data_IF_289377412783
#
_entry.id   IF_289377412783
#
_cell.length_a   1.000
_cell.length_b   1.000
_cell.length_c   1.000
_cell.angle_alpha   90.00
_cell.angle_beta   90.00
_cell.angle_gamma   90.00
#
_symmetry.space_group_name_H-M   'P 1'
#
loop_
_entity.id
_entity.type
_entity.pdbx_description
1 polymer ?
#
# COMPACT_ATOMS: atom_id res chain seq x y z
N UNK A 1 10.82 3.88 -12.82
CA UNK A 1 10.68 2.70 -12.20
C UNK A 1 9.41 2.93 -11.79
N UNK A 2 8.46 2.18 -11.50
CA UNK A 2 6.67 2.23 -11.34
C UNK A 2 6.70 2.11 -9.76
N UNK A 3 5.64 3.08 -9.71
CA UNK A 3 5.58 3.13 -7.82
C UNK A 3 4.09 1.84 -7.49
N UNK A 4 4.44 1.39 -6.57
CA UNK A 4 3.41 0.40 -5.95
C UNK A 4 3.33 0.61 -4.92
N UNK A 5 1.39 0.01 -4.52
CA UNK A 5 0.45 0.43 -2.94
C UNK A 5 0.86 -0.92 -2.66
N UNK A 6 1.26 -1.10 -1.37
CA UNK A 6 0.35 -1.82 -0.52
C UNK A 6 -0.62 -1.92 0.43
N UNK A 7 -1.74 -2.31 0.29
CA UNK A 7 -2.91 -2.13 1.01
C UNK A 7 -3.86 -3.01 0.74
N UNK A 8 -5.30 -2.81 1.27
CA UNK A 8 -6.40 -3.34 1.18
C UNK A 8 -7.13 -2.57 -0.68
N UNK A 9 -7.53 -3.24 -0.96
CA UNK A 9 -8.24 -2.51 -2.66
C UNK A 9 -9.45 -1.94 -2.15
N UNK A 10 -10.66 -2.70 -1.66
CA UNK A 10 -12.03 -2.14 -1.16
C UNK A 10 -11.72 -0.29 0.09
N UNK A 11 -10.65 -0.80 0.83
CA UNK A 11 -10.27 0.76 1.55
C UNK A 11 -9.71 1.30 0.58
N UNK A 12 -8.91 1.17 -0.03
CA UNK A 12 -8.94 2.49 -1.13
C UNK A 12 -9.46 3.33 -2.26
N UNK A 13 -10.67 2.06 -2.46
CA UNK A 13 -11.70 2.52 -3.54
C UNK A 13 -12.59 3.43 -2.61
N UNK A 14 -13.09 2.95 -1.50
CA UNK A 14 -14.11 3.40 -0.21
C UNK A 14 -13.51 4.74 -0.21
N UNK A 15 -12.25 5.05 0.58
CA UNK A 15 -11.52 6.36 0.50
C UNK A 15 -11.53 7.13 -0.63
N UNK A 16 -11.48 6.55 -2.22
CA UNK A 16 -11.04 7.28 -2.87
C UNK A 16 -12.57 8.10 -3.38
N UNK A 17 -13.23 7.13 -2.86
CA UNK A 17 -15.11 7.99 -3.24
C UNK A 17 -15.59 8.58 -2.27
N UNK A 18 -15.07 8.88 -0.87
CA UNK A 18 -14.73 9.87 -0.10
C UNK A 18 -14.38 10.92 -0.34
N UNK A 19 -13.34 11.03 -0.91
CA UNK A 19 -12.96 12.02 -1.30
C UNK A 19 -13.01 12.47 -2.86
N UNK A 20 -14.07 12.00 -3.97
CA UNK A 20 -14.65 12.32 -4.68
C UNK A 20 -13.01 12.26 -6.19
N UNK A 21 -12.47 11.61 -5.94
CA UNK A 21 -11.36 10.73 -6.74
C UNK A 21 -11.42 9.75 -7.52
N UNK A 22 -11.97 9.68 -9.09
CA UNK A 22 -12.17 8.29 -9.60
C UNK A 22 -10.79 7.54 -10.05
N UNK A 23 -10.32 7.14 -8.68
CA UNK A 23 -9.60 6.03 -8.57
C UNK A 23 -9.80 4.54 -9.59
N UNK A 24 -8.86 4.43 -10.14
CA UNK A 24 -8.46 2.93 -10.94
C UNK A 24 -7.42 2.31 -10.70
N UNK A 25 -7.48 1.17 -9.91
CA UNK A 25 -7.02 0.16 -9.62
C UNK A 25 -6.38 -0.75 -10.45
N UNK A 26 -4.99 -1.19 -10.56
CA UNK A 26 -4.65 -2.55 -11.38
C UNK A 26 -3.71 -3.44 -10.68
N UNK A 27 -3.53 -4.19 -10.70
CA UNK A 27 -2.69 -5.39 -9.80
C UNK A 27 -1.46 -5.34 -10.68
N UNK A 28 -0.60 -5.47 -9.48
CA UNK A 28 0.65 -5.11 -9.36
C UNK A 28 1.83 -6.12 -10.24
N UNK A 29 1.14 -7.65 -10.42
CA UNK A 29 1.24 -8.45 -10.92
C UNK A 29 1.22 -8.33 -12.98
N UNK A 30 0.41 -7.57 -12.73
CA UNK A 30 -0.11 -6.42 -14.44
C UNK A 30 0.89 -6.00 -14.51
N UNK A 31 0.93 -4.69 -14.00
CA UNK A 31 1.50 -3.39 -14.15
C UNK A 31 3.15 -3.78 -14.27
N UNK A 32 3.58 -4.97 -13.38
CA UNK A 32 5.12 -5.04 -13.19
C UNK A 32 5.17 -6.14 -14.89
N UNK A 33 4.62 -6.95 -15.04
CA UNK A 33 4.77 -7.56 -16.35
C UNK A 33 4.83 -6.44 -17.75
N UNK A 34 3.95 -5.69 -17.86
CA UNK A 34 3.73 -4.61 -18.65
C UNK A 34 5.24 -3.72 -18.21
N UNK A 35 5.48 -3.31 -17.66
CA UNK A 35 6.67 -3.02 -17.60
C UNK A 35 7.74 -3.50 -17.36
N UNK A 36 8.31 -4.65 -17.29
CA UNK A 36 8.97 -5.89 -17.93
C UNK A 36 9.26 -6.20 -19.29
N UNK A 37 8.48 -6.00 -20.17
CA UNK A 37 8.23 -6.10 -21.58
C UNK A 37 8.43 -5.02 -22.35
N UNK A 38 8.81 -3.92 -21.73
CA UNK A 38 9.00 -2.37 -22.48
C UNK A 38 10.11 -2.62 -22.97
N UNK A 39 10.23 -2.12 -24.11
CA UNK A 39 12.09 -2.36 -25.02
C UNK A 39 12.55 -0.92 -24.69
N UNK A 40 12.22 0.18 -24.43
CA UNK A 40 12.44 1.70 -24.19
C UNK A 40 12.52 1.94 -23.00
N UNK A 41 12.84 3.02 -22.03
CA UNK A 41 12.82 3.63 -20.96
C UNK A 41 12.15 4.91 -21.02
N UNK A 42 11.11 4.89 -21.40
CA UNK A 42 10.42 6.13 -21.29
C UNK A 42 10.30 6.75 -20.18
N UNK A 43 10.52 7.79 -20.56
CA UNK A 43 10.22 9.43 -19.08
C UNK A 43 9.00 8.64 -18.33
N UNK A 44 9.31 8.46 -16.88
CA UNK A 44 7.93 8.59 -16.38
C UNK A 44 7.08 9.42 -16.69
N UNK A 45 6.12 9.68 -16.75
CA UNK A 45 4.89 10.14 -16.88
C UNK A 45 4.08 9.67 -15.38
N UNK A 46 5.20 10.78 -15.07
CA UNK A 46 4.19 10.75 -13.02
C UNK A 46 3.84 12.31 -13.44
N UNK A 47 2.41 11.71 -14.12
CA UNK A 47 1.41 13.29 -14.42
C UNK A 47 0.67 13.37 -12.56
N UNK A 48 0.74 14.14 -12.57
CA UNK A 48 0.03 14.24 -11.15
C UNK A 48 -1.33 14.30 -11.20
N UNK A 49 -1.64 14.05 -12.23
CA UNK A 49 -3.38 13.98 -12.40
C UNK A 49 -3.71 12.25 -12.70
N UNK A 50 -2.70 11.53 -12.50
CA UNK A 50 -3.02 10.10 -13.16
C UNK A 50 -3.85 9.66 -11.29
N UNK A 51 -4.72 9.38 -11.92
CA UNK A 51 -5.40 8.26 -10.83
C UNK A 51 -5.61 6.93 -10.94
N UNK A 52 -4.39 6.34 -11.81
CA UNK A 52 -4.87 5.02 -11.35
C UNK A 52 -3.16 4.64 -10.27
N UNK A 53 -3.65 3.74 -9.28
CA UNK A 53 -2.60 3.10 -8.58
C UNK A 53 -2.03 1.50 -8.96
N UNK A 54 -0.92 1.17 -9.43
CA UNK A 54 -1.06 -0.24 -8.78
C UNK A 54 -0.65 -0.96 -7.69
N UNK A 55 -1.32 -1.88 -7.17
CA UNK A 55 -1.78 -2.31 -6.08
C UNK A 55 -1.11 -3.81 -5.55
N UNK A 56 -0.67 -4.35 -4.48
CA UNK A 56 -0.91 -5.28 -4.13
C UNK A 56 -1.45 -5.23 -2.99
N UNK A 57 -2.65 -6.31 -2.92
CA UNK A 57 -3.68 -6.20 -1.85
C UNK A 57 -3.48 -7.24 -0.91
N UNK A 58 -3.81 -6.54 0.56
CA UNK A 58 -3.53 -7.28 1.46
C UNK A 58 -4.94 -6.80 2.10
N UNK A 59 -5.93 -7.87 2.83
CA UNK A 59 -7.11 -7.22 2.97
C UNK A 59 -7.04 -7.02 4.27
N UNK A 60 -8.30 -5.80 4.73
CA UNK A 60 -8.53 -5.72 6.31
C UNK A 60 -9.35 -7.09 6.42
N UNK A 61 -8.49 -7.45 8.34
CA UNK A 61 -9.33 -8.20 8.90
C UNK A 61 -10.99 -7.69 9.79
N UNK A 62 -10.93 -6.52 9.47
CA UNK A 62 -12.41 -5.55 9.94
C UNK A 62 -12.63 -4.63 9.40
N UNK A 63 -13.84 -4.14 9.12
CA UNK A 63 -14.28 -3.01 8.39
C UNK A 63 -13.71 -1.75 8.93
N UNK A 64 -13.23 -0.79 8.15
CA UNK A 64 -12.59 0.56 8.71
C UNK A 64 -13.52 1.75 8.26
N UNK A 65 -13.61 2.40 9.20
CA UNK A 65 -14.12 4.11 9.06
C UNK A 65 -12.66 5.04 9.45
N UNK A 66 -13.00 5.83 8.56
CA UNK A 66 -11.99 7.52 8.49
C UNK A 66 -12.44 7.90 9.96
N UNK A 67 -10.78 8.29 10.29
CA UNK A 67 -11.29 9.05 11.76
C UNK A 67 -11.11 8.04 12.71
N UNK A 68 -11.53 6.64 12.95
CA UNK A 68 -12.12 5.84 13.77
C UNK A 68 -11.11 4.46 14.17
N UNK A 69 -10.37 4.65 15.37
CA UNK A 69 -8.90 3.28 15.32
C UNK A 69 -9.50 2.21 15.62
N UNK A 70 -9.25 1.22 15.17
CA UNK A 70 -9.64 -0.22 15.54
C UNK A 70 -8.38 -1.76 15.74
N UNK A 71 -8.50 -1.91 16.85
CA UNK A 71 -7.29 -2.64 16.80
C UNK A 71 -7.34 -4.60 16.31
N UNK A 72 -8.58 -4.28 15.86
CA UNK A 72 -8.49 -5.80 14.70
C UNK A 72 -7.99 -5.37 13.23
N UNK A 73 -7.61 -4.05 13.30
CA UNK A 73 -6.86 -4.39 11.75
C UNK A 73 -5.29 -3.95 12.29
N UNK A 74 -4.94 -3.96 13.10
CA UNK A 74 -3.37 -4.37 13.57
C UNK A 74 -2.75 -4.98 12.52
N UNK A 75 -2.99 -6.23 12.46
CA UNK A 75 -2.30 -7.53 11.91
C UNK A 75 -2.06 -6.89 10.06
N UNK A 76 -3.17 -6.56 9.60
CA UNK A 76 -3.24 -5.88 8.66
C UNK A 76 -2.25 -4.40 7.85
N UNK A 77 -1.81 -3.54 8.97
CA UNK A 77 -0.90 -2.56 8.82
C UNK A 77 0.78 -3.15 8.88
N UNK A 78 0.74 -4.37 9.79
CA UNK A 78 1.89 -5.13 10.13
C UNK A 78 2.52 -5.96 9.06
N UNK A 79 1.44 -6.55 8.56
CA UNK A 79 1.80 -7.68 6.67
C UNK A 79 1.74 -6.76 5.78
N UNK A 80 1.49 -5.38 5.53
CA UNK A 80 1.75 -4.03 5.00
C UNK A 80 3.24 -4.09 5.00
N UNK A 81 3.73 -3.96 6.23
CA UNK A 81 5.11 -3.65 5.98
C UNK A 81 6.20 -4.61 6.14
N UNK A 82 5.39 -6.03 6.24
CA UNK A 82 6.31 -7.18 6.26
C UNK A 82 6.51 -7.26 4.72
N UNK A 83 5.04 -7.39 4.10
CA UNK A 83 5.38 -7.39 2.85
C UNK A 83 6.49 -6.33 1.93
N UNK A 84 6.39 -5.04 2.53
CA UNK A 84 7.42 -4.13 1.80
C UNK A 84 8.48 -3.97 2.24
N UNK A 85 9.22 -4.99 3.16
CA UNK A 85 10.17 -5.42 3.84
C UNK A 85 10.91 -6.63 2.68
N UNK A 86 9.92 -7.54 2.69
CA UNK A 86 10.34 -8.30 2.10
C UNK A 86 10.59 -8.39 0.47
N UNK A 87 9.87 -7.45 0.11
CA UNK A 87 9.84 -6.96 -1.20
C UNK A 87 11.34 -6.22 -1.52
N UNK A 88 11.68 -5.52 -0.44
CA UNK A 88 13.12 -4.53 -0.90
C UNK A 88 14.34 -5.35 -0.67
N UNK A 89 14.38 -6.55 0.36
CA UNK A 89 15.03 -7.53 0.30
C UNK A 89 15.51 -8.58 -0.70
N UNK A 90 13.82 -9.13 -0.99
CA UNK A 90 14.48 -9.98 -2.28
C UNK A 90 14.91 -9.16 -3.71
N UNK A 91 14.63 -7.77 -3.14
CA UNK A 91 15.26 -7.22 -4.49
C UNK A 91 14.54 -7.16 -5.77
N UNK A 92 12.96 -7.37 -5.49
CA UNK A 92 11.25 -6.95 -5.98
C UNK A 92 11.32 -5.28 -6.20
N UNK A 93 11.72 -4.57 -5.07
CA UNK A 93 11.36 -3.34 -4.83
C UNK A 93 12.85 -2.95 -4.47
N UNK A 94 13.35 -1.43 -5.26
CA UNK A 94 14.66 -0.74 -4.99
C UNK A 94 14.43 -0.05 -3.60
N UNK A 95 13.40 0.32 -2.82
CA UNK A 95 13.04 1.17 -1.48
C UNK A 95 11.49 1.21 -1.24
N UNK A 96 11.07 1.42 -0.23
CA UNK A 96 9.96 2.03 0.20
C UNK A 96 9.44 3.15 0.68
N UNK A 97 8.65 3.83 1.11
CA UNK A 97 8.11 4.79 1.24
C UNK A 97 6.66 4.22 2.55
N UNK A 98 6.60 4.72 3.36
CA UNK A 98 5.19 4.02 4.99
C UNK A 98 5.01 5.79 4.76
N UNK A 99 3.36 5.85 4.38
CA UNK A 99 2.58 6.31 5.23
C UNK A 99 2.38 6.42 6.76
N UNK A 100 2.05 7.48 7.32
CA UNK A 100 2.04 7.30 8.59
C UNK A 100 1.41 5.89 9.10
N UNK A 101 1.47 5.25 10.46
CA UNK A 101 1.25 4.89 11.17
C UNK A 101 0.75 5.19 12.88
N UNK A 102 -0.05 4.40 13.42
CA UNK A 102 0.06 4.57 14.75
C UNK A 102 -0.11 3.95 15.44
N UNK A 103 1.01 3.97 16.23
CA UNK A 103 1.91 3.00 17.09
C UNK A 103 0.63 2.58 18.79
N UNK A 104 -0.12 3.41 19.40
CA UNK A 104 -0.83 3.14 20.22
C UNK A 104 -1.93 2.25 19.72
N UNK A 105 -2.51 1.97 19.06
CA UNK A 105 -3.93 0.82 18.07
C UNK A 105 -3.07 -0.52 17.79
N UNK A 106 -1.71 -0.13 17.66
CA UNK A 106 -0.98 -1.49 17.22
C UNK A 106 -0.59 -2.31 18.51
N UNK A 107 -0.36 -1.11 19.48
CA UNK A 107 0.40 -2.25 21.00
C UNK A 107 -1.05 -2.39 21.52
N UNK A 108 -1.85 -1.85 21.75
CA UNK A 108 -3.65 -2.31 22.16
C UNK A 108 -4.07 -3.69 21.29
N UNK A 109 -3.57 -4.23 20.46
CA UNK A 109 -3.79 -5.73 19.75
C UNK A 109 -2.94 -6.36 20.45
N UNK A 110 -2.06 -6.02 21.56
CA UNK A 110 -1.42 -7.17 21.90
C UNK A 110 0.32 -7.29 21.44
N UNK A 111 0.40 -6.44 20.58
CA UNK A 111 1.64 -6.58 19.58
C UNK A 111 2.86 -5.75 19.93
N UNK A 112 3.96 -5.89 20.44
CA UNK A 112 4.75 -5.02 20.95
C UNK A 112 4.99 -4.40 19.38
N UNK A 113 5.07 -3.08 19.60
CA UNK A 113 5.60 -2.22 18.36
C UNK A 113 5.79 -0.86 19.21
N UNK A 114 7.37 -0.69 18.89
CA UNK A 114 7.87 0.20 19.44
C UNK A 114 7.89 1.37 18.62
N UNK A 115 7.74 1.42 17.04
CA UNK A 115 8.17 2.25 16.04
C UNK A 115 8.16 1.83 14.54
N UNK A 116 8.65 2.69 13.47
CA UNK A 116 8.72 2.02 12.10
C UNK A 116 10.40 2.34 12.03
N UNK A 117 11.21 2.42 12.49
CA UNK A 117 12.66 1.99 12.53
C UNK A 117 13.38 1.12 13.51
N UNK A 118 13.11 0.27 13.75
CA UNK A 118 13.52 -0.91 14.52
C UNK A 118 13.27 -2.03 13.92
#
# INVERSE_FOLDING_TARGET
>A
MPLVVIADKPLLQQRAQQLGIALDIREWGVVRSEWQQRESPLTTDHSPLATTLSVIHIPLSAPSQAGVLNSANSDYVLAMLRRAVQGCQSGEFVGMVTAPVHKGIINDAGIPFTGHTE
#
